data_IF_605309151542
#
_entry.id   IF_605309151542
#
_cell.length_a   1.000
_cell.length_b   1.000
_cell.length_c   1.000
_cell.angle_alpha   90.00
_cell.angle_beta   90.00
_cell.angle_gamma   90.00
#
_symmetry.space_group_name_H-M   'P 1'
#
loop_
_entity.id
_entity.type
_entity.pdbx_description
1 polymer ?
#
# COMPACT_ATOMS: atom_id res chain seq x y z
N UNK A 1 -1.59 -14.38 1.88
CA UNK A 1 -1.71 -15.59 3.20
C UNK A 1 -1.35 -16.95 2.61
N UNK A 2 -1.26 -17.45 1.22
CA UNK A 2 -0.92 -17.99 0.56
C UNK A 2 0.82 -18.88 0.90
N UNK A 3 1.32 -17.83 0.95
CA UNK A 3 2.92 -17.07 0.60
C UNK A 3 3.54 -18.27 2.41
N UNK A 4 2.56 -17.59 3.64
CA UNK A 4 3.21 -17.79 4.52
C UNK A 4 2.06 -19.25 4.98
N UNK A 5 1.09 -20.01 4.69
CA UNK A 5 0.37 -20.80 4.87
C UNK A 5 -0.39 -21.06 6.42
N UNK A 6 -0.50 -19.73 6.37
CA UNK A 6 -1.41 -18.95 7.68
C UNK A 6 -2.78 -19.22 7.74
N UNK A 7 -3.48 -20.50 8.09
CA UNK A 7 -4.55 -21.01 8.70
C UNK A 7 -5.27 -19.67 9.18
N UNK A 8 -6.43 -18.94 8.91
CA UNK A 8 -7.09 -17.74 9.22
C UNK A 8 -7.93 -18.42 10.32
N UNK A 9 -8.79 -19.38 9.98
CA UNK A 9 -10.09 -19.72 10.54
C UNK A 9 -10.26 -19.77 12.16
N UNK A 10 -9.01 -20.41 12.50
CA UNK A 10 -8.81 -20.51 14.24
C UNK A 10 -9.03 -18.91 14.55
N UNK A 11 -8.14 -18.10 14.32
CA UNK A 11 -8.10 -16.69 14.39
C UNK A 11 -9.53 -16.25 14.85
N UNK A 12 -10.30 -16.40 13.45
CA UNK A 12 -11.77 -15.70 13.31
C UNK A 12 -12.36 -16.42 14.26
N UNK A 13 -12.03 -17.58 14.77
CA UNK A 13 -13.48 -18.43 15.64
C UNK A 13 -13.11 -17.82 17.05
N UNK A 14 -12.05 -17.71 17.41
CA UNK A 14 -11.50 -17.19 18.90
C UNK A 14 -11.85 -15.86 18.76
N UNK A 15 -11.65 -14.73 17.98
CA UNK A 15 -11.96 -13.63 17.62
C UNK A 15 -13.63 -13.66 18.09
N UNK A 16 -14.44 -14.32 17.76
CA UNK A 16 -15.76 -14.54 17.61
C UNK A 16 -16.41 -15.13 18.96
N UNK A 17 -15.46 -16.05 19.79
CA UNK A 17 -15.62 -16.77 21.01
C UNK A 17 -15.79 -15.84 21.85
N UNK A 18 -14.66 -14.93 21.65
CA UNK A 18 -14.71 -13.68 22.99
C UNK A 18 -15.62 -12.92 23.16
N UNK A 19 -16.37 -12.66 21.74
CA UNK A 19 -17.09 -11.70 21.42
C UNK A 19 -16.73 -10.02 22.11
N UNK A 20 -15.51 -9.80 22.33
CA UNK A 20 -15.10 -8.42 22.94
C UNK A 20 -13.90 -7.66 21.88
N UNK A 21 -13.32 -8.74 20.90
CA UNK A 21 -12.38 -8.49 19.61
C UNK A 21 -13.41 -8.45 18.48
N UNK A 22 -13.50 -7.44 17.85
CA UNK A 22 -14.23 -7.18 16.24
C UNK A 22 -12.76 -7.57 15.21
N UNK A 23 -12.60 -9.05 14.30
CA UNK A 23 -11.34 -9.14 13.48
C UNK A 23 -12.14 -8.42 12.26
N UNK A 24 -11.25 -7.30 11.26
CA UNK A 24 -11.49 -6.53 10.31
C UNK A 24 -10.43 -6.97 9.74
N UNK A 25 -10.77 -7.18 8.07
CA UNK A 25 -9.55 -7.29 7.08
C UNK A 25 -10.61 -6.51 5.80
N UNK A 26 -8.67 -5.36 5.68
CA UNK A 26 -8.95 -5.17 4.47
C UNK A 26 -7.12 -5.39 3.55
N UNK A 27 -7.42 -5.56 2.51
CA UNK A 27 -6.29 -6.10 2.11
C UNK A 27 -5.69 -5.51 1.08
N UNK A 28 -3.94 -5.44 1.48
CA UNK A 28 -3.21 -4.64 0.44
C UNK A 28 -2.06 -5.05 -0.13
N UNK A 29 -1.31 -5.22 -1.69
CA UNK A 29 -0.61 -5.91 -1.60
C UNK A 29 0.66 -5.30 -1.14
N UNK A 30 1.65 -6.56 -0.67
CA UNK A 30 3.20 -6.59 -0.45
C UNK A 30 3.97 -5.56 -1.30
N UNK A 31 4.99 -4.87 -1.04
CA UNK A 31 5.81 -4.90 -1.97
C UNK A 31 4.85 -3.73 -2.95
N UNK A 32 3.97 -3.05 -2.73
CA UNK A 32 3.24 -2.91 -3.99
C UNK A 32 2.88 -1.19 -3.45
N UNK A 33 3.92 -0.29 -3.69
CA UNK A 33 3.43 1.63 -2.78
C UNK A 33 2.21 2.07 -3.68
N UNK A 34 1.68 1.24 -4.98
CA UNK A 34 0.89 1.76 -5.84
C UNK A 34 -0.45 1.66 -5.09
N UNK A 35 -0.55 -0.05 -5.40
CA UNK A 35 -1.57 -0.84 -4.42
C UNK A 35 -2.15 -0.01 -3.10
N UNK A 36 -1.01 0.28 -2.46
CA UNK A 36 -0.76 1.60 -1.09
C UNK A 36 -1.54 2.52 -1.34
N UNK A 37 -0.81 3.37 -1.97
CA UNK A 37 -1.53 4.60 -1.96
C UNK A 37 -3.16 4.96 -2.62
N UNK A 38 -3.66 3.87 -3.62
CA UNK A 38 -5.06 4.00 -4.33
C UNK A 38 -5.64 2.94 -3.11
N UNK A 39 -5.13 2.33 -1.70
CA UNK A 39 -6.26 1.79 -1.36
C UNK A 39 -6.13 2.56 0.27
N UNK A 40 -5.04 3.04 0.71
CA UNK A 40 -5.14 3.82 1.39
C UNK A 40 -6.57 4.54 2.04
N UNK A 41 -7.10 5.52 1.61
CA UNK A 41 -8.25 6.27 2.00
C UNK A 41 -9.43 5.38 2.23
N UNK A 42 -9.89 4.31 1.23
CA UNK A 42 -10.32 2.98 1.91
C UNK A 42 -10.00 2.45 3.16
N UNK A 43 -8.93 2.06 3.57
CA UNK A 43 -8.76 1.57 4.66
C UNK A 43 -8.48 2.10 5.72
N UNK A 44 -8.27 3.54 5.92
CA UNK A 44 -8.28 4.48 6.63
C UNK A 44 -10.46 4.75 7.02
N UNK A 45 -10.80 4.92 6.03
CA UNK A 45 -12.35 4.91 6.27
C UNK A 45 -12.93 3.65 6.57
N UNK A 46 -12.24 2.58 6.48
CA UNK A 46 -12.63 1.35 6.87
C UNK A 46 -12.56 1.46 8.51
N UNK A 47 -11.33 1.48 8.75
CA UNK A 47 -10.60 1.95 10.31
C UNK A 47 -11.20 2.85 11.27
N UNK A 48 -11.79 4.20 10.39
CA UNK A 48 -12.16 5.24 11.51
C UNK A 48 -13.88 4.81 11.55
N UNK A 49 -14.26 3.68 10.59
CA UNK A 49 -15.83 3.50 10.90
C UNK A 49 -15.87 2.57 12.35
N UNK A 50 -14.97 1.72 12.37
CA UNK A 50 -14.55 0.72 13.92
C UNK A 50 -13.62 1.12 14.91
N UNK A 51 -13.08 2.68 14.42
CA UNK A 51 -12.52 2.85 15.91
C UNK A 51 -13.45 4.18 16.57
N UNK A 52 -13.46 4.02 18.05
CA UNK A 52 -13.53 4.76 18.57
C UNK A 52 -12.33 5.08 19.56
N UNK A 53 -12.12 6.55 19.48
CA UNK A 53 -10.23 6.84 19.85
C UNK A 53 -10.96 7.34 21.67
N UNK A 54 -12.15 6.92 21.74
CA UNK A 54 -12.24 7.53 23.66
C UNK A 54 -12.83 6.23 24.58
N UNK A 55 -12.74 5.11 23.73
CA UNK A 55 -13.55 3.47 24.67
C UNK A 55 -12.88 2.37 24.14
N UNK A 56 -12.07 2.48 22.97
CA UNK A 56 -11.64 0.88 22.47
C UNK A 56 -9.87 1.64 21.89
N UNK A 57 -9.19 0.10 22.03
CA UNK A 57 -7.83 0.21 21.07
C UNK A 57 -8.21 -0.62 19.70
N UNK A 58 -7.31 0.15 19.02
CA UNK A 58 -7.39 -0.65 17.83
C UNK A 58 -5.74 -1.46 17.27
N UNK A 59 -6.02 -2.56 17.16
CA UNK A 59 -4.65 -3.64 16.75
C UNK A 59 -4.64 -3.36 15.39
N UNK A 60 -3.78 -2.37 14.36
CA UNK A 60 -3.59 -2.56 13.12
C UNK A 60 -2.32 -3.70 12.24
N UNK A 61 -2.35 -4.30 12.34
CA UNK A 61 -1.55 -5.59 11.82
C UNK A 61 -1.32 -5.35 9.90
N UNK A 62 -0.06 -5.93 9.52
CA UNK A 62 -0.06 -6.41 8.20
C UNK A 62 0.78 -7.86 8.65
N UNK A 63 1.75 -8.06 7.47
CA UNK A 63 3.01 -9.26 7.65
C UNK A 63 3.88 -9.33 8.95
N UNK A 64 4.57 -8.06 8.66
CA UNK A 64 5.80 -7.98 9.18
C UNK A 64 5.44 -6.16 9.96
N UNK A 65 4.54 -6.10 10.09
CA UNK A 65 4.30 -4.76 10.89
C UNK A 65 5.18 -3.57 10.04
N UNK A 66 5.85 -3.59 9.31
CA UNK A 66 6.82 -2.23 8.36
C UNK A 66 6.67 -1.59 7.41
N UNK A 67 5.06 -2.07 6.92
CA UNK A 67 4.94 -1.45 5.60
C UNK A 67 3.76 -0.58 5.60
N UNK A 68 2.50 -1.30 5.47
CA UNK A 68 1.31 -1.55 5.03
C UNK A 68 0.67 -1.09 6.19
N UNK A 69 0.70 -1.88 7.57
CA UNK A 69 0.15 -1.40 8.65
C UNK A 69 0.60 0.14 9.41
N UNK A 70 1.64 0.16 9.37
CA UNK A 70 2.07 1.70 9.67
C UNK A 70 1.82 2.80 8.98
N UNK A 71 2.22 2.51 7.63
CA UNK A 71 1.11 3.95 6.85
C UNK A 71 -0.14 3.59 7.02
N UNK A 72 -0.74 2.95 6.94
CA UNK A 72 -2.45 3.04 7.48
C UNK A 72 -2.56 3.74 8.80
N UNK A 73 -1.74 3.39 9.81
CA UNK A 73 -2.03 4.36 11.43
C UNK A 73 -1.11 5.63 11.30
N UNK A 74 -0.04 5.46 10.46
CA UNK A 74 0.24 7.09 10.45
C UNK A 74 -0.76 7.83 9.52
N UNK A 75 -1.34 7.13 8.15
CA UNK A 75 -2.70 8.07 7.49
C UNK A 75 -4.01 8.24 8.53
N UNK A 76 -3.78 7.33 9.41
CA UNK A 76 -5.01 7.94 10.35
C UNK A 76 -4.84 8.75 11.23
N UNK A 77 -3.62 8.60 11.91
CA UNK A 77 -3.31 9.85 12.52
C UNK A 77 -3.24 11.42 12.12
N UNK A 78 -3.02 11.27 10.27
CA UNK A 78 -2.88 12.44 10.11
C UNK A 78 -4.33 12.35 9.30
N UNK A 79 -5.46 11.90 8.27
CA UNK A 79 -6.59 12.60 8.22
C UNK A 79 -7.77 12.03 9.12
N UNK A 80 -7.56 11.56 10.19
CA UNK A 80 -8.82 11.83 11.16
C UNK A 80 -8.68 12.16 12.52
N UNK A 81 -7.54 11.75 13.09
CA UNK A 81 -6.72 12.91 14.72
C UNK A 81 -6.40 13.79 13.91
N UNK A 82 -5.50 14.34 13.12
CA UNK A 82 -5.41 15.80 12.92
C UNK A 82 -4.10 15.52 12.89
N UNK A 83 -3.20 15.05 13.39
CA UNK A 83 -1.49 15.26 13.47
C UNK A 83 -0.86 15.08 12.56
N UNK A 84 -0.20 16.43 12.48
CA UNK A 84 0.90 16.57 11.70
C UNK A 84 1.63 15.50 10.63
N UNK A 85 2.16 15.11 9.75
CA UNK A 85 2.04 13.89 8.99
C UNK A 85 3.70 13.68 9.36
N UNK A 86 4.43 14.66 9.90
CA UNK A 86 6.06 14.75 10.34
C UNK A 86 6.44 14.01 11.70
N UNK A 87 5.04 14.93 11.92
CA UNK A 87 5.26 14.61 13.94
C UNK A 87 4.72 13.34 14.18
N UNK A 88 3.78 12.79 13.65
CA UNK A 88 2.82 11.60 13.18
C UNK A 88 4.06 10.45 13.31
N UNK A 89 4.87 10.51 12.22
CA UNK A 89 6.07 9.39 11.97
C UNK A 89 6.88 9.70 12.39
N UNK A 90 7.55 10.95 13.12
CA UNK A 90 8.33 10.94 14.15
C UNK A 90 7.85 9.67 15.36
N UNK A 91 6.81 10.15 15.51
CA UNK A 91 6.08 9.67 17.39
C UNK A 91 5.96 7.69 16.38
N UNK A 92 5.40 7.53 15.38
CA UNK A 92 5.22 6.34 15.09
C UNK A 92 6.85 5.38 14.97
N UNK A 93 7.67 6.07 14.21
CA UNK A 93 8.71 5.35 14.70
C UNK A 93 10.00 5.29 15.78
N UNK A 94 9.25 6.31 16.86
CA UNK A 94 9.78 6.43 17.96
C UNK A 94 9.65 4.82 18.65
N UNK A 95 7.89 4.94 18.59
CA UNK A 95 7.70 3.26 19.54
C UNK A 95 8.05 2.18 18.77
N UNK A 96 8.31 2.17 17.07
CA UNK A 96 8.50 1.01 16.21
C UNK A 96 9.13 1.71 15.03
N UNK A 97 10.61 1.43 15.43
CA UNK A 97 11.23 1.48 13.98
C UNK A 97 11.07 0.41 13.06
N UNK A 98 10.58 1.74 11.87
CA UNK A 98 9.36 1.00 10.60
C UNK A 98 9.66 1.66 9.41
N UNK A 99 9.58 1.51 8.22
CA UNK A 99 9.65 2.16 6.61
C UNK A 99 8.26 2.72 6.42
N UNK A 100 7.09 3.29 7.34
CA UNK A 100 5.78 3.89 7.06
C UNK A 100 6.34 4.59 5.90
N UNK A 101 5.34 3.98 4.37
CA UNK A 101 5.48 4.38 2.82
C UNK A 101 5.08 6.25 2.93
N UNK A 102 5.91 7.14 3.71
CA UNK A 102 4.65 8.45 3.94
C UNK A 102 4.94 8.67 1.93
N UNK A 103 5.81 8.54 0.98
CA UNK A 103 5.02 9.31 -0.25
C UNK A 103 3.89 8.64 -0.71
N UNK A 104 3.56 7.44 -0.79
CA UNK A 104 2.30 7.12 -0.58
C UNK A 104 1.08 7.33 0.26
N UNK A 105 1.16 8.01 1.24
CA UNK A 105 0.51 8.88 2.35
C UNK A 105 -0.12 9.78 1.26
N UNK A 106 1.40 11.03 1.47
CA UNK A 106 1.10 12.20 0.43
C UNK A 106 0.81 11.79 -1.16
N UNK A 107 0.63 10.94 -1.82
CA UNK A 107 0.51 11.07 -2.75
C UNK A 107 -1.34 10.45 -2.69
N UNK A 108 -1.48 9.96 -2.12
CA UNK A 108 -3.05 9.77 -1.45
C UNK A 108 -4.20 10.20 -0.88
N UNK A 109 -3.01 11.53 -0.22
CA UNK A 109 -3.94 12.55 0.57
C UNK A 109 -3.88 13.88 -0.75
N UNK A 110 -2.87 13.78 -2.14
CA UNK A 110 -3.07 14.67 -3.49
C UNK A 110 -4.16 13.66 -3.91
N UNK A 111 -4.56 12.68 -4.15
CA UNK A 111 -5.48 12.42 -4.92
C UNK A 111 -6.93 12.58 -4.23
N UNK A 112 -7.10 12.36 -2.78
CA UNK A 112 -8.26 12.56 -2.35
C UNK A 112 -9.02 14.54 -2.47
N UNK A 113 -7.83 14.88 -1.89
CA UNK A 113 -7.87 16.43 -2.28
C UNK A 113 -8.01 17.16 -3.82
N UNK A 114 -7.33 16.37 -4.75
CA UNK A 114 -7.58 17.20 -6.43
C UNK A 114 -8.14 16.00 -6.89
N UNK A 115 -8.17 14.79 -6.89
CA UNK A 115 -9.17 14.28 -7.97
C UNK A 115 -8.26 14.28 -9.12
N UNK A 116 -7.24 13.38 -8.72
CA UNK A 116 -6.01 12.69 -9.87
C UNK A 116 -6.40 11.93 -10.91
N UNK A 117 -6.75 12.36 -11.86
CA UNK A 117 -6.83 10.68 -13.12
C UNK A 117 -5.55 10.40 -13.81
N UNK A 118 -5.31 9.20 -13.68
CA UNK A 118 -4.25 8.35 -14.61
C UNK A 118 -3.70 9.58 -15.52
N UNK A 119 -2.22 9.51 -15.90
CA UNK A 119 -2.00 10.13 -17.46
C UNK A 119 -1.20 9.30 -17.69
N UNK A 120 -1.00 8.93 -18.92
CA UNK A 120 -0.98 7.92 -20.00
C UNK A 120 0.51 8.22 -19.87
N UNK A 121 1.64 7.17 -19.81
CA UNK A 121 3.18 7.10 -19.82
C UNK A 121 3.89 6.21 -20.96
N UNK A 122 4.23 6.90 -21.41
CA UNK A 122 5.24 5.85 -22.67
C UNK A 122 6.58 5.70 -21.70
N UNK A 123 7.22 4.46 -21.69
CA UNK A 123 8.42 3.88 -20.68
C UNK A 123 9.28 3.20 -22.11
N UNK A 124 10.32 3.69 -22.92
CA UNK A 124 11.35 3.45 -23.81
C UNK A 124 12.67 3.08 -23.58
N UNK A 125 13.33 1.93 -23.80
CA UNK A 125 14.44 1.48 -23.60
C UNK A 125 14.89 1.11 -25.32
N UNK A 126 15.83 2.02 -25.66
CA UNK A 126 16.46 2.60 -26.89
C UNK A 126 18.09 1.37 -27.11
N UNK A 127 18.62 1.13 -26.28
CA UNK A 127 19.85 0.50 -25.89
C UNK A 127 19.90 -0.31 -25.42
N UNK A 128 19.52 -1.37 -25.77
CA UNK A 128 19.01 -2.74 -24.90
C UNK A 128 20.54 -4.14 -26.01
N UNK A 129 21.50 -3.72 -26.62
CA UNK A 129 22.20 -4.73 -27.31
C UNK A 129 21.75 -5.60 -27.69
N UNK A 130 22.39 -6.84 -27.23
CA UNK A 130 21.28 -8.19 -27.57
C UNK A 130 20.10 -8.99 -26.58
N UNK A 131 19.69 -7.91 -25.72
CA UNK A 131 18.61 -8.36 -25.04
C UNK A 131 17.34 -8.78 -26.13
N UNK A 132 16.50 -9.65 -26.02
CA UNK A 132 15.44 -10.59 -26.82
C UNK A 132 14.01 -9.95 -26.09
N UNK A 133 14.62 -9.61 -24.88
CA UNK A 133 13.48 -9.41 -24.19
C UNK A 133 13.40 -8.19 -23.02
N UNK A 134 12.84 -7.14 -22.45
CA UNK A 134 12.94 -6.20 -21.44
C UNK A 134 11.31 -6.18 -20.86
N UNK A 135 12.08 -6.37 -19.28
CA UNK A 135 10.72 -6.03 -18.58
C UNK A 135 10.36 -5.01 -17.11
N UNK A 136 9.83 -4.35 -17.16
CA UNK A 136 9.98 -3.27 -15.73
C UNK A 136 9.09 -4.53 -14.60
N UNK A 137 9.27 -4.04 -13.60
CA UNK A 137 8.57 -4.25 -12.59
C UNK A 137 8.60 -3.11 -11.58
N UNK A 138 7.74 -2.93 -10.54
CA UNK A 138 7.11 -1.58 -10.23
C UNK A 138 5.90 -0.66 -10.72
N UNK A 139 6.25 0.08 -11.19
CA UNK A 139 5.61 1.37 -10.97
C UNK A 139 4.12 0.92 -10.77
N UNK A 140 2.91 0.78 -11.28
CA UNK A 140 1.90 0.62 -10.79
C UNK A 140 1.03 -0.96 -10.59
N UNK A 141 2.28 -1.84 -10.88
CA UNK A 141 1.42 -3.17 -11.08
C UNK A 141 2.99 -3.69 -9.53
N UNK A 142 3.46 -2.96 -8.85
CA UNK A 142 4.22 -3.66 -7.71
C UNK A 142 4.90 -4.29 -8.01
N UNK A 143 6.44 -4.36 -7.38
CA UNK A 143 7.51 -5.53 -7.47
C UNK A 143 6.99 -6.95 -7.85
N UNK A 144 6.34 -7.33 -7.81
CA UNK A 144 6.22 -9.05 -8.07
C UNK A 144 4.95 -9.55 -9.11
N UNK A 145 4.98 -8.39 -10.05
CA UNK A 145 4.37 -8.64 -11.54
C UNK A 145 5.02 -7.66 -12.54
N UNK A 146 6.62 -8.25 -12.61
CA UNK A 146 6.81 -7.50 -14.00
C UNK A 146 6.22 -7.74 -15.23
N UNK A 147 6.21 -6.54 -15.97
CA UNK A 147 5.70 -6.07 -17.42
C UNK A 147 6.56 -6.62 -18.47
N UNK A 148 6.44 -7.48 -19.49
CA UNK A 148 7.41 -7.33 -20.88
C UNK A 148 6.79 -5.68 -21.96
N UNK A 149 7.94 -4.83 -22.00
CA UNK A 149 8.17 -4.06 -22.91
C UNK A 149 8.15 -4.76 -24.35
N UNK A 150 7.17 -4.29 -25.65
CA UNK A 150 6.65 -4.49 -26.72
C UNK A 150 7.90 -3.83 -27.62
N UNK A 151 8.63 -5.03 -28.74
CA UNK A 151 9.17 -4.41 -29.40
C UNK A 151 8.63 -3.32 -30.43
N UNK A 152 9.08 -2.22 -31.02
CA UNK A 152 8.77 -1.68 -31.75
C UNK A 152 10.26 -1.73 -33.08
N UNK A 153 9.75 -2.01 -34.69
CA UNK A 153 10.63 -2.45 -35.02
C UNK A 153 10.97 -1.28 -36.06
N UNK A 154 10.10 -0.26 -35.78
CA UNK A 154 10.40 1.28 -36.68
C UNK A 154 11.24 2.36 -35.60
N UNK A 155 10.52 2.39 -34.75
CA UNK A 155 11.46 2.61 -33.76
C UNK A 155 12.99 2.38 -33.10
N UNK A 156 12.97 1.00 -33.43
CA UNK A 156 14.04 0.58 -32.97
C UNK A 156 14.25 0.26 -31.36
N UNK A 157 13.02 -0.08 -30.70
CA UNK A 157 13.33 0.00 -29.45
C UNK A 157 12.10 -0.75 -28.51
N UNK A 158 12.18 -1.25 -27.61
CA UNK A 158 11.20 -1.55 -26.77
C UNK A 158 10.71 -0.62 -25.80
N UNK A 159 9.22 -0.54 -25.96
CA UNK A 159 7.85 0.39 -25.35
C UNK A 159 6.90 -0.27 -24.54
N UNK A 160 6.55 0.49 -23.49
CA UNK A 160 5.80 0.37 -22.28
C UNK A 160 4.69 1.66 -22.39
N UNK A 161 3.37 1.12 -22.95
CA UNK A 161 2.82 2.16 -22.34
C UNK A 161 1.38 1.97 -20.84
N UNK A 162 1.32 2.65 -20.66
CA UNK A 162 0.58 2.44 -19.22
C UNK A 162 -0.58 3.61 -19.20
#
# INVERSE_FOLDING_TARGET
MAYFNLDLQPILDRCKERGDIKHVRFPIHDFDPYDLRRKLPNAVSKLAQEHNPRTGVIYIHCTAGMGRAPATALAYMNWIRGIQLDEGFKLLTSLRRCGPKVEAIRSATADLLLGNEPTDVSIMVSRYGTAQRIQVAGLDVGWHAPIDLEMDPKLHCFILQR
#
